data_IF_253734235984
#
_entry.id   IF_253734235984
#
_cell.length_a   1.000
_cell.length_b   1.000
_cell.length_c   1.000
_cell.angle_alpha   90.00
_cell.angle_beta   90.00
_cell.angle_gamma   90.00
#
_symmetry.space_group_name_H-M   'P 1'
#
loop_
_entity.id
_entity.type
_entity.pdbx_description
1 polymer ?
#
# COMPACT_ATOMS: atom_id res chain seq x y z
N UNK A 1 10.02 0.63 6.28
CA UNK A 1 10.44 -0.53 7.19
C UNK A 1 9.22 -0.95 7.94
N UNK A 2 8.27 -2.02 7.73
CA UNK A 2 7.25 -1.98 8.70
C UNK A 2 7.53 -2.74 9.62
N UNK A 3 8.94 -3.24 9.84
CA UNK A 3 9.33 -4.01 11.12
C UNK A 3 10.56 -3.30 12.14
N UNK A 4 10.54 -4.50 13.43
CA UNK A 4 11.58 -3.26 14.16
C UNK A 4 12.67 -4.55 14.19
N UNK A 5 13.62 -4.75 14.13
CA UNK A 5 14.27 -5.70 14.62
C UNK A 5 14.28 -6.38 16.24
N UNK A 6 14.25 -5.06 17.02
CA UNK A 6 14.40 -5.39 18.61
C UNK A 6 12.86 -6.41 18.77
N UNK A 7 11.90 -6.55 17.69
CA UNK A 7 10.84 -7.92 17.79
C UNK A 7 11.44 -8.79 17.69
N UNK A 8 12.26 -9.01 16.79
CA UNK A 8 12.89 -10.77 16.85
C UNK A 8 13.17 -10.68 15.47
N UNK A 9 13.77 -11.93 14.90
CA UNK A 9 14.50 -12.54 13.94
C UNK A 9 13.22 -13.41 13.01
N UNK A 10 13.25 -13.05 11.92
CA UNK A 10 12.14 -13.25 10.89
C UNK A 10 11.29 -14.43 10.64
N UNK A 11 12.04 -15.63 11.31
CA UNK A 11 11.23 -16.23 11.45
C UNK A 11 10.48 -16.87 13.16
N UNK A 12 10.67 -15.21 13.99
CA UNK A 12 10.14 -15.54 15.24
C UNK A 12 8.77 -14.85 15.67
N UNK A 13 7.94 -15.71 16.17
CA UNK A 13 6.66 -15.67 16.69
C UNK A 13 6.25 -13.86 16.98
N UNK A 14 6.94 -13.79 17.33
CA UNK A 14 7.28 -12.18 18.18
C UNK A 14 7.45 -11.27 17.23
N UNK A 15 7.97 -11.53 15.75
CA UNK A 15 8.27 -10.74 15.03
C UNK A 15 6.97 -10.12 14.22
N UNK A 16 6.65 -8.46 14.33
CA UNK A 16 5.67 -7.70 13.71
C UNK A 16 5.95 -6.71 13.49
N UNK A 17 4.91 -6.22 12.33
CA UNK A 17 4.58 -4.56 11.67
C UNK A 17 4.66 -4.11 12.69
N UNK A 18 5.41 -2.62 12.70
CA UNK A 18 5.45 -1.71 13.35
C UNK A 18 4.75 -0.75 12.77
N UNK A 19 4.61 0.51 13.37
CA UNK A 19 4.21 1.91 13.12
C UNK A 19 4.68 2.79 13.41
N UNK A 20 4.73 4.37 12.85
CA UNK A 20 5.60 5.50 13.87
C UNK A 20 3.76 5.93 14.13
N UNK A 21 3.97 6.51 15.14
CA UNK A 21 2.90 7.38 15.45
C UNK A 21 3.01 8.64 15.60
N UNK A 22 1.94 9.26 14.56
CA UNK A 22 1.91 10.47 14.29
C UNK A 22 2.42 11.95 14.68
N UNK A 23 1.56 11.09 16.17
CA UNK A 23 1.72 12.25 17.11
C UNK A 23 2.94 12.61 18.17
N UNK A 24 3.87 11.44 18.57
CA UNK A 24 4.59 11.38 19.29
C UNK A 24 6.17 10.43 18.70
N UNK A 25 6.07 10.17 17.32
CA UNK A 25 7.05 9.75 16.71
C UNK A 25 7.65 8.16 17.03
N UNK A 26 6.77 8.05 17.85
CA UNK A 26 7.49 6.65 18.28
C UNK A 26 7.36 5.53 17.41
N UNK A 27 8.12 4.47 17.82
CA UNK A 27 8.16 3.05 16.59
C UNK A 27 7.30 2.22 17.18
N UNK A 28 6.34 1.86 17.30
CA UNK A 28 5.22 0.85 17.82
C UNK A 28 4.68 -0.16 17.52
N UNK A 29 4.16 -1.12 17.87
CA UNK A 29 3.20 -2.40 17.23
C UNK A 29 1.99 -1.93 17.40
N UNK A 30 1.25 -1.91 16.50
CA UNK A 30 -0.28 -1.56 16.85
C UNK A 30 -1.04 -2.66 17.19
N UNK A 31 -1.92 -2.42 17.95
CA UNK A 31 -2.93 -2.91 18.33
C UNK A 31 -3.91 -3.73 17.44
N UNK A 32 -4.12 -4.88 17.19
CA UNK A 32 -4.53 -5.69 15.85
C UNK A 32 -3.80 -6.30 14.33
N UNK A 33 -2.07 -5.88 15.06
CA UNK A 33 -1.26 -6.42 14.11
C UNK A 33 -1.07 -7.81 14.19
N UNK A 34 -0.81 -8.20 12.88
CA UNK A 34 -0.57 -9.66 12.37
C UNK A 34 0.34 -10.90 13.72
N UNK A 35 -0.49 -11.13 14.42
CA UNK A 35 0.17 -12.47 15.31
C UNK A 35 -0.49 -13.68 14.65
N UNK A 36 -1.90 -13.27 14.45
CA UNK A 36 -2.59 -14.78 14.86
C UNK A 36 -2.60 -15.38 13.44
N UNK A 37 -1.32 -15.58 12.84
CA UNK A 37 -1.29 -17.02 12.13
C UNK A 37 -0.55 -18.42 12.88
N UNK A 38 -0.07 -17.93 14.32
CA UNK A 38 0.01 -19.16 15.04
C UNK A 38 -1.24 -19.02 15.85
N UNK A 39 -2.10 -19.19 16.00
CA UNK A 39 -2.90 -19.26 16.85
C UNK A 39 -2.96 -19.13 17.98
N UNK A 40 -2.13 -17.90 17.93
CA UNK A 40 -1.80 -17.93 19.82
C UNK A 40 -2.86 -16.36 20.13
N UNK A 41 -3.71 -16.71 21.10
CA UNK A 41 -4.81 -15.85 21.69
C UNK A 41 -3.74 -14.26 22.57
N UNK A 42 -3.94 -13.38 22.02
CA UNK A 42 -2.94 -12.30 22.56
C UNK A 42 -1.62 -11.73 22.33
N UNK A 43 -0.91 -12.59 21.18
CA UNK A 43 0.14 -12.13 21.06
C UNK A 43 0.29 -11.21 19.00
N UNK A 44 -1.13 -11.87 19.02
CA UNK A 44 -1.50 -10.80 17.21
C UNK A 44 -1.78 -9.73 18.06
N UNK A 45 -2.21 -9.18 19.12
CA UNK A 45 -2.77 -8.13 19.49
C UNK A 45 -1.78 -7.56 20.75
N UNK A 46 -0.63 -6.65 20.00
CA UNK A 46 0.10 -6.43 20.82
C UNK A 46 -0.16 -5.24 21.36
N UNK A 47 -0.43 -4.71 22.73
CA UNK A 47 -0.87 -3.59 23.65
C UNK A 47 0.67 -2.77 23.41
N UNK A 48 0.37 -1.82 22.08
CA UNK A 48 1.34 -0.92 22.20
C UNK A 48 1.82 -0.56 23.97
N UNK A 49 3.36 -0.31 24.00
CA UNK A 49 3.85 -0.03 25.72
C UNK A 49 3.03 1.33 25.99
N UNK A 50 2.97 0.82 27.58
CA UNK A 50 1.78 1.62 28.48
C UNK A 50 0.21 2.14 27.66
N UNK A 51 -0.43 1.14 27.22
CA UNK A 51 -2.15 1.48 27.48
C UNK A 51 -2.11 2.34 26.07
N UNK A 52 -1.56 2.77 25.05
CA UNK A 52 -1.77 3.10 24.12
C UNK A 52 -2.84 2.36 23.33
N UNK A 53 -3.96 3.08 23.53
CA UNK A 53 -4.76 1.91 22.45
C UNK A 53 -5.23 2.35 20.75
N UNK A 54 -4.89 3.75 20.89
CA UNK A 54 -5.44 4.81 19.69
C UNK A 54 -4.05 5.33 19.15
N UNK A 55 -3.04 4.71 18.77
CA UNK A 55 -2.04 4.66 17.75
C UNK A 55 -2.30 5.52 16.42
N UNK A 56 -2.16 6.72 15.87
CA UNK A 56 -2.52 7.53 15.15
C UNK A 56 -1.16 6.99 13.77
N UNK A 57 -1.26 6.21 12.88
CA UNK A 57 -0.36 5.88 12.54
C UNK A 57 -0.01 6.55 11.03
N UNK A 58 1.95 6.96 10.88
CA UNK A 58 2.00 8.09 9.47
C UNK A 58 1.85 6.98 8.66
N UNK A 59 1.31 7.05 7.96
CA UNK A 59 1.46 6.31 6.21
C UNK A 59 2.21 6.23 5.62
N UNK A 60 2.80 7.66 5.96
CA UNK A 60 3.60 8.21 4.69
C UNK A 60 4.87 9.43 5.39
N UNK A 61 5.71 9.21 4.78
CA UNK A 61 6.83 10.11 5.49
C UNK A 61 7.09 11.47 4.14
N UNK A 62 6.14 11.51 3.59
CA UNK A 62 6.06 12.78 2.47
C UNK A 62 6.38 14.74 3.11
N UNK A 63 6.02 14.51 4.38
CA UNK A 63 6.36 15.60 5.37
C UNK A 63 6.88 15.40 6.52
N UNK A 64 8.28 14.44 6.35
CA UNK A 64 8.64 14.06 7.68
C UNK A 64 10.13 13.37 6.75
N UNK A 65 10.25 13.42 6.16
CA UNK A 65 11.50 12.98 5.26
C UNK A 65 12.66 13.31 5.79
N UNK A 66 13.91 13.09 5.69
CA UNK A 66 15.01 12.97 5.95
C UNK A 66 15.72 13.20 4.49
N UNK A 67 15.17 12.39 3.48
CA UNK A 67 15.91 12.68 2.15
C UNK A 67 14.90 11.51 1.10
N UNK A 68 15.43 11.59 -0.34
CA UNK A 68 14.47 10.85 -0.97
C UNK A 68 15.27 10.08 -1.45
N UNK A 69 14.73 8.80 -1.91
CA UNK A 69 15.57 7.47 -2.49
C UNK A 69 14.85 6.77 -3.97
N UNK A 70 15.79 6.72 -4.48
CA UNK A 70 15.67 6.17 -5.77
C UNK A 70 15.26 4.50 -6.05
N UNK A 71 14.02 4.07 -6.10
CA UNK A 71 13.57 2.63 -5.96
C UNK A 71 13.42 2.11 -8.00
N UNK A 72 13.91 1.10 -7.70
CA UNK A 72 13.20 0.11 -9.24
C UNK A 72 12.44 -0.73 -8.80
N UNK A 73 11.26 -0.48 -9.69
CA UNK A 73 9.92 -1.16 -9.60
C UNK A 73 9.96 -1.55 -10.39
N UNK A 74 9.00 -3.49 -10.49
CA UNK A 74 9.36 -4.38 -10.93
C UNK A 74 8.45 -3.57 -12.63
N UNK A 75 8.53 -3.83 -13.11
CA UNK A 75 7.75 -3.41 -15.08
C UNK A 75 6.67 -4.57 -14.66
N UNK A 76 5.33 -4.29 -15.08
CA UNK A 76 4.72 -5.02 -15.41
C UNK A 76 4.39 -5.53 -17.23
N UNK A 77 5.47 -4.99 -17.94
CA UNK A 77 5.27 -4.92 -19.42
C UNK A 77 6.15 -6.19 -20.03
N UNK A 78 5.25 -7.16 -20.60
CA UNK A 78 5.60 -7.85 -21.43
C UNK A 78 7.20 -7.84 -22.03
N UNK A 79 8.38 -8.15 -21.44
CA UNK A 79 9.17 -8.90 -22.45
C UNK A 79 10.57 -7.30 -22.32
N UNK A 80 10.10 -6.21 -22.01
CA UNK A 80 11.28 -5.13 -22.43
C UNK A 80 11.79 -5.06 -20.62
N UNK A 81 12.47 -5.37 -20.35
CA UNK A 81 13.06 -4.95 -19.18
C UNK A 81 13.60 -3.47 -19.03
N UNK A 82 12.65 -2.55 -19.08
CA UNK A 82 13.27 -0.92 -18.77
C UNK A 82 12.47 -0.99 -17.07
N UNK A 83 13.78 -0.75 -16.91
CA UNK A 83 13.31 -0.57 -14.89
C UNK A 83 12.91 0.22 -14.80
N UNK A 84 11.26 0.80 -14.13
CA UNK A 84 10.89 1.60 -13.73
C UNK A 84 11.55 2.33 -12.43
N UNK A 85 11.98 3.41 -12.71
CA UNK A 85 12.70 4.09 -11.07
C UNK A 85 11.68 5.48 -10.74
N UNK A 86 11.55 5.25 -9.63
CA UNK A 86 10.48 5.63 -8.28
C UNK A 86 11.07 6.21 -7.51
N UNK A 87 11.12 7.81 -6.92
CA UNK A 87 11.14 7.88 -6.17
C UNK A 87 10.56 7.94 -4.74
N UNK A 88 11.04 8.03 -3.97
CA UNK A 88 9.83 7.97 -2.55
C UNK A 88 10.94 8.35 -0.87
N UNK A 89 10.42 9.02 -0.47
CA UNK A 89 10.45 9.80 0.96
C UNK A 89 11.07 8.81 1.71
N UNK A 90 12.37 9.10 2.26
CA UNK A 90 12.93 8.12 3.04
C UNK A 90 13.19 8.80 4.68
N UNK A 91 13.12 8.27 5.41
CA UNK A 91 13.71 8.35 7.19
C UNK A 91 15.09 7.53 7.16
N UNK A 92 16.79 8.43 7.73
CA UNK A 92 17.24 7.51 8.22
C UNK A 92 17.70 7.25 9.69
N UNK A 93 17.47 5.80 10.09
CA UNK A 93 17.25 5.07 11.22
C UNK A 93 18.84 4.40 11.35
N UNK A 94 19.05 4.04 12.74
CA UNK A 94 19.86 3.21 12.98
C UNK A 94 19.04 1.78 13.70
N UNK A 95 19.74 1.04 12.53
CA UNK A 95 18.88 -0.16 12.80
C UNK A 95 20.45 -1.43 13.39
N UNK A 96 20.84 -2.26 14.23
CA UNK A 96 22.08 -3.11 14.55
C UNK A 96 22.86 -1.91 13.79
N UNK A 97 22.91 -1.01 14.76
CA UNK A 97 24.36 0.40 14.99
C UNK A 97 24.54 0.75 13.72
N UNK A 98 24.05 0.45 12.33
CA UNK A 98 24.02 0.81 11.49
C UNK A 98 23.00 1.55 10.90
N UNK A 99 23.55 2.66 10.01
CA UNK A 99 22.46 3.89 9.44
C UNK A 99 21.77 3.08 8.54
N UNK A 100 20.30 3.27 8.09
CA UNK A 100 19.58 2.49 7.07
C UNK A 100 18.46 3.78 6.80
N UNK A 101 18.78 3.64 5.52
CA UNK A 101 17.07 4.36 4.50
C UNK A 101 16.19 3.41 5.10
N UNK A 102 14.97 3.90 5.37
CA UNK A 102 13.65 3.24 5.45
C UNK A 102 12.67 4.11 4.85
N UNK A 103 11.60 3.48 4.19
CA UNK A 103 10.33 4.40 3.98
C UNK A 103 8.76 3.18 4.44
N UNK A 104 8.06 3.78 4.01
CA UNK A 104 6.59 3.04 4.37
C UNK A 104 6.50 2.02 3.26
N UNK A 105 4.97 1.02 3.76
CA UNK A 105 4.98 0.51 2.44
C UNK A 105 3.73 1.12 1.40
N UNK A 106 3.20 1.94 2.14
CA UNK A 106 2.48 2.84 1.49
C UNK A 106 2.76 3.92 0.25
N UNK A 107 4.43 4.42 1.44
CA UNK A 107 4.83 5.22 -0.13
C UNK A 107 5.51 4.83 -1.30
N UNK A 108 5.84 3.06 -0.90
CA UNK A 108 6.20 1.90 -1.80
C UNK A 108 5.11 1.70 -2.73
N UNK A 109 4.20 1.50 -2.65
CA UNK A 109 2.63 1.32 -3.16
C UNK A 109 1.82 2.66 -4.08
N UNK A 110 2.13 3.67 -3.51
CA UNK A 110 1.89 4.94 -4.25
C UNK A 110 3.71 5.29 -5.46
N UNK A 111 4.31 4.78 -4.84
CA UNK A 111 5.07 4.85 -5.98
C UNK A 111 4.92 3.73 -6.71
N UNK A 112 4.73 2.46 -6.73
CA UNK A 112 4.68 1.22 -7.89
C UNK A 112 2.91 2.19 -8.51
N UNK A 113 2.46 2.63 -8.57
CA UNK A 113 1.34 3.62 -9.18
C UNK A 113 1.34 4.44 -10.17
N UNK A 114 2.96 5.20 -9.69
CA UNK A 114 3.75 5.80 -10.24
C UNK A 114 2.70 7.57 -10.32
N UNK A 115 2.02 7.55 -9.25
CA UNK A 115 1.11 8.74 -8.53
C UNK A 115 2.42 10.21 -8.64
N UNK A 116 2.54 11.09 -9.28
CA UNK A 116 2.77 12.36 -9.07
C UNK A 116 3.05 12.94 -7.65
N UNK A 117 4.01 13.04 -6.82
CA UNK A 117 3.90 13.60 -5.58
C UNK A 117 5.17 15.01 -5.47
N UNK A 118 5.79 15.08 -6.62
CA UNK A 118 6.34 16.31 -6.92
C UNK A 118 8.01 15.07 -5.86
N UNK A 119 8.08 14.08 -6.16
CA UNK A 119 9.34 13.48 -5.89
C UNK A 119 10.51 13.66 -6.70
N UNK A 120 9.87 13.38 -8.24
CA UNK A 120 10.65 13.16 -9.21
C UNK A 120 10.70 11.46 -9.27
N UNK A 121 11.23 10.65 -10.49
CA UNK A 121 11.41 9.70 -10.99
C UNK A 121 10.78 9.76 -12.48
N UNK A 122 10.63 8.00 -13.05
CA UNK A 122 9.72 7.82 -14.12
C UNK A 122 7.92 8.12 -13.74
N UNK A 123 7.38 9.35 -13.75
CA UNK A 123 6.30 9.75 -13.39
C UNK A 123 5.34 10.06 -14.76
N UNK A 124 4.47 9.78 -14.99
CA UNK A 124 3.33 9.78 -16.07
C UNK A 124 3.11 11.33 -16.54
N UNK A 125 2.73 11.51 -17.24
CA UNK A 125 2.72 12.93 -17.40
C UNK A 125 1.12 13.29 -17.54
N UNK A 126 0.32 12.59 -17.30
CA UNK A 126 -1.07 12.19 -17.12
C UNK A 126 -2.01 11.35 -17.25
N UNK A 127 -3.54 10.88 -17.15
CA UNK A 127 -4.05 10.28 -17.72
C UNK A 127 -4.03 9.05 -19.33
N UNK A 128 -3.51 10.09 -19.88
CA UNK A 128 -3.04 9.49 -21.23
C UNK A 128 -2.09 9.36 -21.52
N UNK A 129 -1.24 9.31 -21.00
CA UNK A 129 0.36 8.68 -21.20
C UNK A 129 0.11 7.17 -21.09
N UNK A 130 0.12 6.99 -22.01
CA UNK A 130 0.18 5.34 -22.32
C UNK A 130 1.47 4.49 -22.23
N UNK A 131 2.72 5.82 -22.25
CA UNK A 131 4.34 4.84 -22.32
C UNK A 131 4.43 4.27 -20.98
N UNK A 132 3.58 5.22 -19.63
CA UNK A 132 4.08 4.56 -18.08
C UNK A 132 2.79 3.86 -17.91
N UNK A 133 3.36 2.37 -17.37
CA UNK A 133 2.24 1.35 -16.39
C UNK A 133 1.58 2.14 -15.41
N UNK A 134 0.30 1.71 -15.47
CA UNK A 134 -1.14 2.27 -14.24
C UNK A 134 -1.30 3.43 -14.94
N UNK A 135 -1.10 4.10 -15.94
CA UNK A 135 -2.10 4.89 -16.26
C UNK A 135 -3.25 4.26 -17.20
N UNK A 136 -4.92 4.96 -16.90
CA UNK A 136 -6.00 4.57 -17.86
C UNK A 136 -5.48 4.79 -19.33
N UNK A 137 -4.72 5.28 -20.00
CA UNK A 137 -4.32 5.03 -21.40
C UNK A 137 -3.48 4.27 -21.27
N UNK A 138 -2.29 3.39 -20.60
CA UNK A 138 -1.71 2.43 -20.67
C UNK A 138 -2.67 0.97 -20.92
N UNK A 139 -3.90 0.85 -19.49
CA UNK A 139 -4.63 0.25 -19.29
C UNK A 139 -5.80 -0.40 -20.06
N UNK A 140 -6.03 0.97 -21.19
CA UNK A 140 -7.03 0.41 -22.29
C UNK A 140 -6.27 -0.18 -23.26
N UNK A 141 -4.99 0.47 -23.64
CA UNK A 141 -4.32 -0.69 -24.67
C UNK A 141 -4.09 -2.12 -24.61
N UNK A 142 -3.59 -2.63 -23.13
CA UNK A 142 -3.76 -3.90 -22.66
C UNK A 142 -5.09 -4.75 -22.62
N UNK A 143 -6.09 -3.74 -22.33
CA UNK A 143 -7.50 -4.60 -21.71
C UNK A 143 -8.90 -4.38 -22.69
N UNK A 144 -8.06 -3.53 -23.69
CA UNK A 144 -9.61 -2.68 -24.39
C UNK A 144 -10.68 -1.84 -24.35
N UNK A 145 -10.68 -1.59 -22.43
CA UNK A 145 -11.64 -1.18 -22.00
C UNK A 145 -11.05 0.62 -21.86
N UNK A 146 -12.03 1.70 -22.51
CA UNK A 146 -12.02 2.75 -22.63
C UNK A 146 -11.51 3.42 -21.42
N UNK A 147 -10.28 4.39 -21.77
CA UNK A 147 -10.11 5.40 -20.86
C UNK A 147 -10.89 5.98 -20.09
N UNK A 148 -11.75 6.10 -20.80
CA UNK A 148 -13.06 7.08 -20.26
C UNK A 148 -13.77 6.49 -19.60
N UNK A 149 -14.13 5.01 -19.53
CA UNK A 149 -14.77 3.89 -18.41
C UNK A 149 -14.21 3.27 -17.07
N UNK A 150 -12.37 3.45 -17.72
CA UNK A 150 -11.86 3.19 -16.49
C UNK A 150 -11.53 4.44 -15.32
N UNK A 151 -11.90 5.60 -15.78
CA UNK A 151 -11.52 6.72 -15.08
C UNK A 151 -12.74 7.04 -14.36
N UNK A 152 -14.46 6.71 -15.44
CA UNK A 152 -15.50 7.28 -14.38
C UNK A 152 -15.43 6.01 -13.37
N UNK A 153 -15.26 4.99 -14.39
CA UNK A 153 -15.42 3.84 -12.87
C UNK A 153 -14.99 4.15 -11.21
N UNK A 154 -13.36 4.26 -11.27
CA UNK A 154 -12.53 4.67 -10.51
C UNK A 154 -13.36 5.65 -9.88
N UNK A 155 -13.38 6.94 -10.06
CA UNK A 155 -14.16 7.95 -9.67
C UNK A 155 -15.45 8.05 -9.16
N UNK A 156 -16.53 7.39 -9.92
CA UNK A 156 -17.48 6.57 -9.24
C UNK A 156 -17.15 5.62 -7.62
N UNK A 157 -16.38 4.98 -8.04
CA UNK A 157 -16.07 4.12 -6.49
C UNK A 157 -16.01 5.10 -5.52
N UNK A 158 -15.00 5.88 -5.82
CA UNK A 158 -13.65 6.54 -4.83
C UNK A 158 -15.20 7.77 -3.98
N UNK A 159 -15.78 7.99 -5.28
CA UNK A 159 -16.40 9.34 -5.06
C UNK A 159 -17.83 8.46 -3.70
N UNK A 160 -18.32 7.37 -4.07
CA UNK A 160 -19.07 6.83 -3.25
C UNK A 160 -18.67 6.15 -1.92
N UNK A 161 -17.38 6.09 -1.78
CA UNK A 161 -16.64 5.49 -0.84
C UNK A 161 -16.55 6.99 0.41
N UNK A 162 -16.16 8.19 -0.22
CA UNK A 162 -16.07 9.38 0.28
C UNK A 162 -17.01 9.66 0.94
N UNK A 163 -17.80 9.66 0.07
CA UNK A 163 -19.44 10.11 0.75
C UNK A 163 -20.22 9.06 1.54
N UNK A 164 -20.20 7.93 1.81
CA UNK A 164 -20.54 7.03 2.88
C UNK A 164 -19.63 6.92 3.47
N UNK A 165 -18.52 7.15 3.76
CA UNK A 165 -17.32 6.92 4.91
C UNK A 165 -16.89 5.00 4.54
N UNK A 166 -16.96 4.73 3.42
CA UNK A 166 -15.87 3.37 3.03
C UNK A 166 -17.16 2.65 2.54
N UNK A 167 -18.48 2.76 2.06
CA UNK A 167 -19.59 2.12 1.94
C UNK A 167 -19.69 1.68 0.73
N UNK A 168 -18.69 1.63 -0.05
CA UNK A 168 -18.24 0.91 -1.53
C UNK A 168 -18.03 -0.72 -1.10
N UNK A 169 -18.53 -1.34 -2.45
CA UNK A 169 -18.30 -3.03 -2.11
C UNK A 169 -17.73 -3.27 -3.28
N UNK A 170 -17.12 -4.53 -4.14
CA UNK A 170 -16.67 -5.15 -4.49
C UNK A 170 -17.06 -6.84 -4.20
N UNK A 171 -18.33 -7.28 -5.27
CA UNK A 171 -18.74 -8.84 -5.33
C UNK A 171 -18.03 -9.52 -6.33
N UNK A 172 -17.37 -10.44 -5.88
CA UNK A 172 -16.39 -11.21 -6.61
C UNK A 172 -17.02 -12.87 -6.32
N UNK A 173 -17.15 -13.30 -7.84
CA UNK A 173 -17.80 -14.52 -8.44
C UNK A 173 -16.14 -15.23 -9.03
N UNK A 174 -16.95 -16.58 -9.01
CA UNK A 174 -16.05 -17.43 -9.78
C UNK A 174 -15.26 -17.31 -11.16
N UNK A 175 -16.19 -16.34 -11.97
CA UNK A 175 -15.61 -15.93 -13.65
C UNK A 175 -14.24 -15.37 -13.07
N UNK A 176 -13.65 -14.73 -11.98
CA UNK A 176 -12.21 -14.15 -11.40
C UNK A 176 -11.42 -15.63 -11.14
N UNK A 177 -11.95 -15.99 -10.17
CA UNK A 177 -11.30 -17.25 -9.45
C UNK A 177 -10.40 -18.12 -10.35
N UNK A 178 -10.97 -18.47 -11.73
CA UNK A 178 -10.47 -19.99 -12.55
C UNK A 178 -9.36 -18.70 -13.74
N UNK A 179 -9.07 -18.07 -13.47
CA UNK A 179 -8.12 -16.94 -14.38
C UNK A 179 -7.01 -17.10 -13.99
N UNK A 180 -5.91 -17.17 -15.30
CA UNK A 180 -4.46 -16.89 -14.69
C UNK A 180 -4.19 -15.96 -13.76
N UNK A 181 -3.19 -16.33 -12.86
CA UNK A 181 -2.83 -14.86 -12.00
C UNK A 181 -4.42 -14.27 -11.18
N UNK A 182 -5.24 -15.27 -10.87
CA UNK A 182 -6.35 -14.54 -10.03
C UNK A 182 -6.09 -13.90 -8.87
N UNK A 183 -4.78 -14.20 -7.81
CA UNK A 183 -4.38 -14.17 -6.82
C UNK A 183 -3.83 -12.37 -6.67
N UNK A 184 -3.66 -12.02 -8.23
CA UNK A 184 -3.13 -10.59 -8.30
C UNK A 184 -4.39 -10.04 -8.34
N UNK A 185 -5.27 -10.80 -9.39
CA UNK A 185 -6.86 -9.77 -9.10
C UNK A 185 -7.33 -9.39 -7.87
N UNK A 186 -7.42 -10.70 -7.21
CA UNK A 186 -7.67 -10.28 -5.85
C UNK A 186 -6.72 -8.99 -5.33
N UNK A 187 -5.54 -8.92 -5.19
CA UNK A 187 -4.45 -8.08 -4.85
C UNK A 187 -4.89 -6.60 -5.08
N UNK A 188 -5.45 -6.52 -6.47
CA UNK A 188 -5.44 -5.52 -7.04
C UNK A 188 -7.14 -4.83 -6.26
N UNK A 189 -7.76 -5.63 -6.31
CA UNK A 189 -8.93 -5.31 -5.77
C UNK A 189 -8.94 -4.66 -4.28
N UNK A 190 -8.32 -5.65 -3.57
CA UNK A 190 -8.11 -5.17 -2.01
C UNK A 190 -7.40 -3.99 -1.81
N UNK A 191 -6.46 -3.48 -2.78
CA UNK A 191 -5.49 -1.97 -2.71
C UNK A 191 -6.53 -1.64 -3.15
N UNK A 192 -7.63 -1.21 -4.37
CA UNK A 192 -8.47 -0.34 -4.04
C UNK A 192 -9.64 0.04 -3.11
N UNK A 193 -9.92 -1.09 -2.46
CA UNK A 193 -11.07 -0.93 -1.16
C UNK A 193 -10.00 -0.71 -0.14
N UNK A 194 -8.82 -0.83 0.08
CA UNK A 194 -8.05 -0.01 0.97
C UNK A 194 -7.16 1.36 0.93
N UNK A 195 -7.04 1.64 -0.12
CA UNK A 195 -7.08 3.02 -0.58
C UNK A 195 -8.47 3.93 -1.00
N UNK A 196 -9.75 3.09 -0.98
CA UNK A 196 -10.70 4.03 -1.02
C UNK A 196 -11.50 3.84 0.93
N UNK A 197 -11.06 3.18 1.89
CA UNK A 197 -11.07 3.36 3.18
C UNK A 197 -12.42 1.63 3.44
N UNK A 198 -12.46 1.08 2.77
CA UNK A 198 -13.66 0.58 2.57
C UNK A 198 -13.60 -0.86 3.18
N UNK A 199 -11.92 -1.25 4.07
CA UNK A 199 -12.16 -2.50 4.51
C UNK A 199 -12.83 -2.07 5.75
N UNK A 200 -13.12 -3.34 6.73
CA UNK A 200 -14.35 -2.81 8.26
C UNK A 200 -15.37 -2.42 8.52
N UNK A 201 -16.09 -1.29 7.07
CA UNK A 201 -17.34 -0.96 7.12
C UNK A 201 -18.48 -1.68 6.76
N UNK A 202 -19.48 -1.51 7.46
CA UNK A 202 -20.18 -1.94 7.26
C UNK A 202 -21.10 -1.73 6.19
N UNK A 203 -21.06 -2.70 4.89
CA UNK A 203 -22.02 -2.43 3.55
C UNK A 203 -20.06 -1.53 2.60
N UNK A 204 -19.00 -1.88 2.88
CA UNK A 204 -18.08 -1.73 2.31
C UNK A 204 -17.39 -3.32 2.09
N UNK A 205 -16.11 -2.63 1.74
CA UNK A 205 -15.35 -4.48 1.60
C UNK A 205 -15.73 -5.22 0.27
N UNK A 206 -15.48 -6.53 0.39
CA UNK A 206 -15.69 -7.39 -0.42
C UNK A 206 -16.86 -8.16 -0.21
N UNK A 207 -17.47 -9.09 -1.03
CA UNK A 207 -18.26 -10.22 -0.62
C UNK A 207 -18.03 -11.20 -2.35
#
# INVERSE_FOLDING_TARGET
ADFDDSLGEENNPDWKTVVIDEKTGDILAPNGSIGFRWGEEGKWNLVPKKGRRNTKPSLSLIFDKDDIATVIMPDFQSGVDVPMRRNVPVKKVMLNGKETLVTTVFDLQLAQYGLDRGLGGDIASGYDDASIPNTPAWAEEITGVKQADIIRSGREFADNASKTMGKSMVILGAGLNHWYHNDMHYRAIMNLLHMCGCIGQSGGGWC
#
